data_IF_810479035814
#
_entry.id   IF_810479035814
#
_cell.length_a   1.000
_cell.length_b   1.000
_cell.length_c   1.000
_cell.angle_alpha   90.00
_cell.angle_beta   90.00
_cell.angle_gamma   90.00
#
_symmetry.space_group_name_H-M   'P 1'
#
loop_
_entity.id
_entity.type
_entity.pdbx_description
1 polymer ?
#
# COMPACT_ATOMS: atom_id res chain seq x y z
N UNK A 1 19.42 -3.62 -0.34
CA UNK A 1 18.16 -2.57 1.89
C UNK A 1 17.82 -4.01 2.16
N UNK A 2 17.10 -4.15 3.33
CA UNK A 2 16.32 -5.03 3.84
C UNK A 2 15.28 -4.39 4.43
N UNK A 3 14.42 -4.67 3.97
CA UNK A 3 12.70 -4.56 4.59
C UNK A 3 12.03 -5.46 5.65
N UNK A 4 12.77 -6.11 6.24
CA UNK A 4 12.39 -7.70 7.12
C UNK A 4 12.16 -8.87 6.50
N UNK A 5 10.76 -9.35 7.09
CA UNK A 5 10.26 -10.68 6.44
C UNK A 5 10.02 -10.46 5.44
N UNK A 6 9.14 -9.87 4.43
CA UNK A 6 8.65 -9.76 3.42
C UNK A 6 9.67 -8.74 2.17
N UNK A 7 11.30 -8.98 2.96
CA UNK A 7 11.57 -8.08 1.74
C UNK A 7 11.50 -7.78 -0.15
N UNK A 8 10.95 -8.94 -0.59
CA UNK A 8 11.16 -9.20 -2.00
C UNK A 8 9.51 -8.82 -2.27
N UNK A 9 8.67 -9.07 -1.53
CA UNK A 9 7.14 -8.39 -1.46
C UNK A 9 7.51 -6.72 -1.66
N UNK A 10 7.84 -6.29 -0.23
CA UNK A 10 8.65 -4.99 -0.33
C UNK A 10 9.26 -4.13 -1.51
N UNK A 11 10.29 -4.98 -2.19
CA UNK A 11 11.04 -4.51 -2.81
C UNK A 11 10.46 -4.29 -4.56
N UNK A 12 9.24 -5.34 -4.90
CA UNK A 12 8.78 -5.72 -6.15
C UNK A 12 7.63 -4.25 -6.00
N UNK A 13 7.10 -4.13 -4.81
CA UNK A 13 6.20 -3.03 -4.70
C UNK A 13 6.78 -1.38 -4.73
N UNK A 14 7.71 -1.27 -3.69
CA UNK A 14 8.36 -0.12 -4.22
C UNK A 14 8.95 -0.08 -5.67
N UNK A 15 9.46 -0.85 -6.73
CA UNK A 15 9.91 -0.53 -7.69
C UNK A 15 8.68 -0.32 -8.50
N UNK A 16 7.83 -1.35 -8.46
CA UNK A 16 6.25 -0.66 -9.29
C UNK A 16 6.00 0.68 -9.28
N UNK A 17 6.31 1.44 -8.07
CA UNK A 17 5.33 2.81 -8.11
C UNK A 17 5.96 3.89 -8.85
N UNK A 18 6.80 3.67 -9.54
CA UNK A 18 7.18 4.74 -10.10
C UNK A 18 6.50 4.39 -11.17
N UNK A 19 6.17 2.71 -11.82
CA UNK A 19 5.31 2.98 -13.30
C UNK A 19 4.20 3.39 -12.91
N UNK A 20 3.76 3.66 -11.45
CA UNK A 20 1.76 4.03 -11.29
C UNK A 20 1.29 5.30 -12.56
N UNK A 21 0.01 4.69 -13.46
CA UNK A 21 -0.41 5.74 -14.10
C UNK A 21 -1.39 6.41 -13.07
N UNK A 22 -1.72 7.63 -13.68
CA UNK A 22 -2.80 8.69 -13.16
C UNK A 22 -4.21 8.02 -13.20
N UNK A 23 -4.52 7.65 -14.77
CA UNK A 23 -5.85 7.18 -14.81
C UNK A 23 -6.30 5.84 -14.55
N UNK A 24 -5.31 5.07 -13.65
CA UNK A 24 -5.31 3.83 -13.21
C UNK A 24 -5.76 3.80 -12.07
N UNK A 25 -4.85 4.80 -11.51
CA UNK A 25 -5.01 5.31 -9.80
C UNK A 25 -6.51 5.46 -9.67
N UNK A 26 -6.76 6.73 -10.54
CA UNK A 26 -8.35 8.06 -10.69
C UNK A 26 -9.60 6.56 -10.70
N UNK A 27 -9.55 5.78 -11.66
CA UNK A 27 -10.17 4.56 -12.07
C UNK A 27 -10.05 3.63 -10.41
N UNK A 28 -9.02 3.29 -9.71
CA UNK A 28 -9.18 2.27 -8.62
C UNK A 28 -9.71 3.48 -7.55
N UNK A 29 -9.28 4.54 -7.06
CA UNK A 29 -9.88 5.23 -6.46
C UNK A 29 -11.60 5.03 -6.43
N UNK A 30 -12.16 5.84 -8.09
CA UNK A 30 -13.09 5.61 -8.39
C UNK A 30 -14.43 4.14 -7.76
N UNK A 31 -13.53 3.22 -8.49
CA UNK A 31 -14.23 2.26 -7.92
C UNK A 31 -14.33 1.50 -6.59
N UNK A 32 -13.38 2.10 -5.89
CA UNK A 32 -13.48 1.45 -4.06
C UNK A 32 -14.27 2.40 -3.83
N UNK A 33 -14.91 3.67 -4.10
CA UNK A 33 -15.29 4.71 -3.08
C UNK A 33 -16.85 3.82 -3.87
N UNK A 34 -17.79 3.54 -4.93
CA UNK A 34 -18.57 3.02 -5.42
C UNK A 34 -18.72 1.83 -5.10
N UNK A 35 -18.22 0.69 -4.79
CA UNK A 35 -18.48 -0.85 -4.82
C UNK A 35 -18.31 -1.81 -3.83
N UNK A 36 -17.05 -0.85 -3.02
CA UNK A 36 -16.84 -1.89 -1.12
C UNK A 36 -17.50 -1.51 -0.41
N UNK A 37 -18.90 -1.93 -0.01
CA UNK A 37 -19.69 -1.93 0.87
C UNK A 37 -18.66 -1.71 2.18
N UNK A 38 -18.91 -1.00 3.28
CA UNK A 38 -18.40 -1.01 4.70
C UNK A 38 -16.66 -0.86 4.37
N UNK A 39 -15.95 -0.49 3.30
CA UNK A 39 -14.64 0.06 3.06
C UNK A 39 -13.69 0.78 3.96
N UNK A 40 -14.59 1.62 5.03
CA UNK A 40 -13.96 2.70 6.25
C UNK A 40 -13.84 1.51 7.48
N UNK A 41 -14.93 0.53 7.70
CA UNK A 41 -14.73 -0.36 8.61
C UNK A 41 -12.97 -1.43 8.04
N UNK A 42 -13.36 -1.72 6.83
CA UNK A 42 -12.39 -2.72 6.67
C UNK A 42 -10.76 -2.09 6.51
N UNK A 43 -10.62 -0.81 6.11
CA UNK A 43 -8.98 -0.52 6.23
C UNK A 43 -8.85 -0.08 7.48
N UNK A 44 -9.92 0.83 8.55
CA UNK A 44 -9.56 0.75 10.21
C UNK A 44 -9.38 -0.48 10.24
N UNK A 45 -9.91 -1.57 10.45
CA UNK A 45 -9.70 -2.87 10.70
C UNK A 45 -7.82 -3.55 10.02
N UNK A 46 -7.61 -3.46 8.89
CA UNK A 46 -6.31 -3.89 8.73
C UNK A 46 -5.57 -2.55 9.09
N UNK A 47 -5.55 -1.67 9.48
CA UNK A 47 -4.46 -0.37 9.64
C UNK A 47 -4.20 -1.01 11.16
N UNK A 48 -5.53 -1.52 12.02
CA UNK A 48 -5.15 -1.93 13.27
C UNK A 48 -4.14 -3.19 13.40
N UNK A 49 -4.14 -3.68 12.75
CA UNK A 49 -3.58 -5.34 12.48
C UNK A 49 -1.99 -4.33 12.22
N UNK A 50 -1.46 -3.66 11.04
CA UNK A 50 -0.33 -2.79 11.21
C UNK A 50 0.30 -2.74 12.37
N UNK A 51 -0.77 -1.69 12.87
CA UNK A 51 0.10 -0.72 14.27
C UNK A 51 0.26 -2.02 15.53
N UNK A 52 -0.73 -2.52 15.65
CA UNK A 52 -0.11 -3.67 16.37
C UNK A 52 0.88 -4.69 16.20
N UNK A 53 1.30 -5.19 14.98
CA UNK A 53 2.27 -5.70 14.34
C UNK A 53 3.63 -4.95 14.69
N UNK A 54 3.81 -3.50 14.44
CA UNK A 54 4.84 -3.13 14.62
C UNK A 54 4.90 -2.21 16.01
N UNK A 55 4.46 -2.62 16.44
CA UNK A 55 4.92 -2.72 18.65
C UNK A 55 6.29 -3.62 18.27
N UNK A 56 6.95 -4.99 17.62
CA UNK A 56 7.59 -5.34 17.53
C UNK A 56 8.58 -4.68 16.20
N UNK A 57 10.23 -4.64 17.27
CA UNK A 57 10.84 -3.35 16.80
C UNK A 57 11.76 -3.22 15.39
N UNK A 58 11.60 -4.95 15.53
CA UNK A 58 12.13 -5.21 13.62
C UNK A 58 10.99 -4.40 12.70
N UNK A 59 9.28 -5.10 13.18
CA UNK A 59 9.04 -4.59 12.08
C UNK A 59 8.83 -2.84 11.94
N UNK A 60 9.29 -2.17 13.08
CA UNK A 60 9.45 -0.74 12.88
C UNK A 60 10.37 -0.15 11.65
N UNK A 61 11.52 -1.19 12.04
CA UNK A 61 12.70 -0.66 11.53
C UNK A 61 12.76 -1.07 9.95
N UNK A 62 11.79 -1.94 9.71
CA UNK A 62 11.79 -2.93 8.42
C UNK A 62 10.63 -1.00 7.74
N UNK A 63 9.82 -1.13 8.49
CA UNK A 63 8.98 -0.31 7.94
C UNK A 63 9.24 1.47 7.29
N UNK A 64 10.22 1.65 8.61
CA UNK A 64 10.82 3.26 8.64
C UNK A 64 12.10 2.99 7.29
N UNK A 65 12.42 1.80 7.18
CA UNK A 65 13.84 1.53 5.75
C UNK A 65 13.12 1.15 4.43
N UNK A 66 11.72 0.90 4.39
CA UNK A 66 10.97 0.66 3.40
C UNK A 66 10.69 2.35 2.89
N UNK A 67 10.30 3.17 4.03
CA UNK A 67 9.89 4.40 3.78
C UNK A 67 10.75 5.04 2.83
N UNK A 68 12.38 4.96 3.33
CA UNK A 68 13.13 5.81 3.26
C UNK A 68 13.26 5.88 1.30
N UNK A 69 12.65 4.55 1.29
CA UNK A 69 12.83 4.10 -0.34
C UNK A 69 11.45 4.73 -1.30
N UNK A 70 10.36 4.52 -0.65
CA UNK A 70 9.14 4.54 -1.02
C UNK A 70 8.67 5.81 -1.34
N UNK A 71 9.23 7.10 -0.46
CA UNK A 71 8.82 8.55 -0.48
C UNK A 71 9.68 9.40 -1.66
N UNK A 72 10.89 8.92 -2.19
CA UNK A 72 11.50 9.42 -3.35
C UNK A 72 10.87 8.90 -4.47
N UNK A 73 10.13 7.61 -4.39
CA UNK A 73 9.70 6.59 -5.57
C UNK A 73 8.40 7.65 -6.03
N UNK A 74 7.43 7.82 -4.50
CA UNK A 74 6.13 8.72 -5.10
C UNK A 74 6.70 9.88 -5.70
N UNK A 75 7.62 10.68 -4.53
CA UNK A 75 7.21 12.40 -5.06
C UNK A 75 8.03 12.54 -6.56
N UNK A 76 8.82 11.24 -6.68
CA UNK A 76 9.12 11.46 -8.42
C UNK A 76 8.48 11.10 -9.41
N UNK A 77 7.05 10.70 -8.94
CA UNK A 77 5.59 10.94 -10.34
C UNK A 77 5.62 12.05 -10.70
N UNK A 78 5.40 11.79 -12.02
CA UNK A 78 5.41 13.62 -12.70
C UNK A 78 4.04 14.09 -12.18
N UNK A 79 2.63 13.19 -12.04
CA UNK A 79 1.54 13.83 -11.84
C UNK A 79 1.15 13.80 -10.27
N UNK A 80 1.75 12.99 -9.30
CA UNK A 80 2.06 13.14 -8.21
C UNK A 80 1.75 14.78 -7.74
N UNK A 81 0.58 15.39 -6.63
CA UNK A 81 0.14 16.55 -6.13
C UNK A 81 -0.23 16.28 -4.50
N UNK A 82 -0.06 16.92 -3.82
CA UNK A 82 -0.32 16.29 -2.40
C UNK A 82 -1.51 17.35 -2.19
N UNK A 83 -1.65 18.67 -3.28
CA UNK A 83 -2.76 19.50 -2.85
C UNK A 83 -4.13 18.88 -4.07
N UNK A 84 -3.96 18.41 -4.83
CA UNK A 84 -4.65 17.70 -5.75
C UNK A 84 -5.66 16.64 -5.37
N UNK A 85 -7.03 17.21 -5.51
CA UNK A 85 -8.23 16.10 -4.61
C UNK A 85 -7.82 14.62 -5.39
N UNK A 86 -7.55 14.45 -6.70
CA UNK A 86 -7.33 13.08 -7.03
C UNK A 86 -6.13 12.38 -6.82
N UNK A 87 -5.56 12.97 -6.01
CA UNK A 87 -3.84 12.38 -5.87
C UNK A 87 -3.57 12.75 -4.31
N UNK A 88 -3.56 13.56 -3.34
CA UNK A 88 -3.86 13.46 -2.44
C UNK A 88 -3.75 12.28 -1.37
N UNK A 89 -4.48 11.40 -1.80
CA UNK A 89 -4.59 10.22 -0.84
C UNK A 89 -3.18 9.36 -1.52
N UNK A 90 -2.84 9.26 -2.33
CA UNK A 90 -1.98 8.21 -2.68
C UNK A 90 -0.68 8.25 -2.05
N UNK A 91 0.39 9.20 -1.22
CA UNK A 91 1.20 8.97 -1.11
C UNK A 91 0.47 8.01 0.52
N UNK A 92 -0.68 8.88 1.22
CA UNK A 92 -1.07 8.00 2.10
C UNK A 92 -0.94 6.44 2.17
N UNK A 93 -2.14 5.97 0.48
CA UNK A 93 -2.38 4.54 0.30
C UNK A 93 -0.88 3.66 0.08
N UNK A 94 0.03 4.16 -0.63
CA UNK A 94 1.87 3.92 -0.23
C UNK A 94 2.19 3.27 0.51
N UNK A 95 2.11 4.03 1.85
CA UNK A 95 2.93 3.97 3.26
C UNK A 95 1.75 2.88 4.12
N UNK A 96 0.72 2.67 3.71
CA UNK A 96 -0.10 2.23 4.65
C UNK A 96 -0.72 0.59 4.26
N UNK A 97 0.00 0.54 2.06
CA UNK A 97 0.29 -0.99 1.84
C UNK A 97 1.47 -1.25 2.01
N UNK A 98 2.80 -0.44 2.20
CA UNK A 98 3.80 -0.90 2.82
C UNK A 98 4.51 -1.54 3.94
N UNK A 99 3.06 -0.69 4.88
CA UNK A 99 3.15 -1.35 6.31
C UNK A 99 2.67 -2.74 6.09
N UNK A 100 1.23 -2.75 5.71
CA UNK A 100 1.16 -4.00 5.36
C UNK A 100 1.78 -5.24 4.98
N UNK A 101 2.43 -4.90 3.83
CA UNK A 101 3.41 -5.43 3.25
C UNK A 101 4.24 -6.24 3.78
N UNK A 102 5.00 -5.27 4.95
CA UNK A 102 6.26 -5.78 5.98
C UNK A 102 5.84 -6.65 7.16
N UNK A 103 4.25 -6.22 7.66
CA UNK A 103 3.37 -6.81 8.86
C UNK A 103 3.01 -8.56 7.71
N UNK A 104 3.11 -8.69 6.65
CA UNK A 104 2.11 -9.38 6.50
C UNK A 104 2.69 -11.00 6.51
N UNK A 105 1.70 -11.71 6.99
CA UNK A 105 1.67 -13.51 7.35
C UNK A 105 0.66 -14.52 6.87
N UNK A 106 0.79 -15.21 6.75
CA UNK A 106 -0.03 -16.29 6.05
C UNK A 106 -1.46 -16.00 6.38
N UNK A 107 -1.26 -16.27 8.08
CA UNK A 107 -2.36 -15.91 9.28
C UNK A 107 -2.96 -14.30 9.43
N UNK A 108 -2.41 -13.52 8.48
CA UNK A 108 -3.36 -12.52 8.89
C UNK A 108 -3.57 -11.76 7.35
N UNK A 109 -3.04 -12.63 6.33
CA UNK A 109 -3.12 -12.15 4.81
C UNK A 109 -4.91 -11.24 4.40
N UNK A 110 -5.89 -11.86 4.59
CA UNK A 110 -7.34 -11.41 4.46
C UNK A 110 -7.42 -10.16 5.26
N UNK A 111 -6.80 -10.04 6.50
CA UNK A 111 -7.20 -9.07 7.30
C UNK A 111 -6.45 -7.83 6.87
N UNK A 112 -5.70 -7.90 5.74
CA UNK A 112 -4.46 -6.67 5.46
C UNK A 112 -4.91 -6.81 3.93
N UNK A 113 -5.64 -7.02 3.38
CA UNK A 113 -6.27 -7.34 2.08
C UNK A 113 -6.72 -5.96 1.43
N UNK A 114 -7.70 -5.46 2.75
CA UNK A 114 -7.61 -3.92 2.09
C UNK A 114 -6.94 -3.30 1.90
N UNK A 115 -5.86 -2.65 2.48
CA UNK A 115 -4.80 -2.26 2.02
C UNK A 115 -4.06 -2.19 0.77
N UNK A 116 -4.46 -3.54 -0.09
CA UNK A 116 -3.98 -3.49 -1.32
C UNK A 116 -5.14 -3.25 -2.47
N UNK A 117 -6.21 -2.30 -1.91
CA UNK A 117 -7.40 -2.67 -2.56
C UNK A 117 -7.23 -1.43 -3.81
N UNK A 118 -6.43 -0.11 -3.01
CA UNK A 118 -6.49 1.00 -3.88
C UNK A 118 -5.44 0.61 -4.87
N UNK A 119 -4.73 -0.23 -4.93
CA UNK A 119 -3.91 -0.63 -6.27
C UNK A 119 -4.25 -1.79 -7.02
N UNK A 120 -5.58 -2.36 -7.10
CA UNK A 120 -6.19 -3.91 -7.91
C UNK A 120 -6.08 -3.45 -9.01
N UNK A 121 -6.06 -2.29 -9.61
CA UNK A 121 -6.28 -1.67 -10.98
C UNK A 121 -5.01 -0.96 -11.98
N UNK A 122 -4.10 -1.08 -10.94
CA UNK A 122 -2.80 -0.33 -11.22
C UNK A 122 -1.68 -1.32 -11.27
N UNK A 123 -0.13 -0.45 -11.82
CA UNK A 123 0.72 -1.51 -12.49
C UNK A 123 1.39 -2.07 -10.98
N UNK A 124 0.75 -1.42 -9.72
CA UNK A 124 1.67 -1.98 -8.40
C UNK A 124 1.78 -3.60 -8.55
N UNK A 125 2.78 -3.82 -7.52
CA UNK A 125 2.98 -5.80 -7.89
C UNK A 125 2.74 -5.97 -6.62
N UNK A 126 2.04 -6.77 -6.09
CA UNK A 126 1.47 -6.66 -4.91
C UNK A 126 1.31 -8.26 -4.61
N UNK A 127 1.25 -9.10 -3.33
CA UNK A 127 1.34 -10.72 -3.43
C UNK A 127 -0.53 -11.03 -3.32
N UNK A 128 -0.92 -10.26 -4.22
CA UNK A 128 -2.41 -10.78 -3.87
C UNK A 128 -2.71 -11.31 -5.49
N UNK A 129 -3.56 -12.28 -5.48
CA UNK A 129 -4.45 -13.19 -6.72
C UNK A 129 -5.62 -12.19 -6.27
N UNK A 130 -6.15 -11.14 -7.61
CA UNK A 130 -7.99 -10.61 -7.31
C UNK A 130 -8.73 -11.45 -7.84
N UNK A 131 -8.43 -12.60 -8.37
CA UNK A 131 -9.30 -13.64 -9.00
C UNK A 131 -10.00 -12.72 -10.31
N UNK A 132 -9.66 -13.24 -11.43
CA UNK A 132 -10.13 -12.91 -12.53
C UNK A 132 -11.83 -13.37 -12.83
#
# INVERSE_FOLDING_TARGET
MFYGPNHAHVQAFIDSVPTLIQADWEAAVRFMTFNIVNLENALDEATMVVVLALRAPAFDQALTSAKASAIPAIDGLSWYSPDESSTKFLKQNVLEALGALVVLQPDNFEKLLPRFMPFRHTTAVLPVNWGG
#
